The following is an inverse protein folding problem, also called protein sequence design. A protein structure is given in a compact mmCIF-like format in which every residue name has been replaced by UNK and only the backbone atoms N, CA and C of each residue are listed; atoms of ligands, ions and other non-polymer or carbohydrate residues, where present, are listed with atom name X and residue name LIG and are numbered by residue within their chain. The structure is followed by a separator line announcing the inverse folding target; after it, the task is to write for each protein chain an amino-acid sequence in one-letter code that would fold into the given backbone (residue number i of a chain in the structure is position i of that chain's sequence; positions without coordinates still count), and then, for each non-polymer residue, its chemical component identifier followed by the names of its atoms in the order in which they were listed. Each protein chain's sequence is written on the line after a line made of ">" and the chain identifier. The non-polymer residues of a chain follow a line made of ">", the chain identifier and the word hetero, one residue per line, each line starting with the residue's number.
data_IF_234233972880
#
_entry.id   IF_234233972880
#
_cell.length_a   1.000
_cell.length_b   1.000
_cell.length_c   1.000
_cell.angle_alpha   90.00
_cell.angle_beta   90.00
_cell.angle_gamma   90.00
#
_symmetry.space_group_name_H-M   'P 1'
#
loop_
_entity.id
_entity.type
_entity.pdbx_description
1 polymer ?
#
# COMPACT_ATOMS: atom_id res chain seq x y z
N UNK A 1 -38.96 -16.96 10.41
CA UNK A 1 -37.66 -17.00 10.34
C UNK A 1 -37.22 -15.75 9.54
N UNK A 2 -38.14 -14.71 8.94
CA UNK A 2 -37.91 -13.67 8.45
C UNK A 2 -37.30 -12.25 9.51
N UNK A 3 -38.23 -12.56 10.49
CA UNK A 3 -37.26 -11.63 11.79
C UNK A 3 -35.86 -12.00 12.27
N UNK A 4 -35.54 -13.11 12.66
CA UNK A 4 -34.08 -13.52 12.71
C UNK A 4 -33.23 -13.19 11.52
N UNK A 5 -33.30 -13.07 10.27
CA UNK A 5 -32.40 -12.83 9.39
C UNK A 5 -32.46 -11.00 9.37
N UNK A 6 -33.40 -9.90 9.88
CA UNK A 6 -33.33 -9.18 9.46
C UNK A 6 -32.47 -8.51 10.95
N UNK A 7 -32.85 -9.33 12.29
CA UNK A 7 -31.92 -9.27 13.40
C UNK A 7 -30.49 -9.37 13.00
N UNK A 8 -30.06 -10.48 12.41
CA UNK A 8 -28.68 -10.49 11.94
C UNK A 8 -27.97 -9.47 10.83
N UNK A 9 -28.74 -9.05 9.98
CA UNK A 9 -28.49 -8.32 9.00
C UNK A 9 -28.59 -6.47 9.52
N UNK A 10 -29.08 -6.05 11.05
CA UNK A 10 -29.08 -5.03 11.44
C UNK A 10 -27.35 -4.92 12.25
N UNK A 11 -27.35 -6.24 12.79
CA UNK A 11 -26.21 -7.02 13.78
C UNK A 11 -25.13 -6.44 13.00
N UNK A 12 -24.78 -6.86 11.76
CA UNK A 12 -23.95 -6.86 10.63
C UNK A 12 -23.49 -5.46 10.33
N UNK A 13 -24.72 -5.08 9.84
CA UNK A 13 -24.70 -3.72 9.20
C UNK A 13 -24.28 -2.49 10.32
N UNK A 14 -24.78 -2.35 11.46
CA UNK A 14 -23.81 -1.46 12.73
C UNK A 14 -22.73 -1.43 12.47
N UNK A 15 -21.52 -2.32 12.98
CA UNK A 15 -20.32 -2.35 13.03
C UNK A 15 -19.68 -1.96 11.79
N UNK A 16 -20.70 -2.59 10.13
CA UNK A 16 -19.77 -2.38 9.09
C UNK A 16 -19.93 -0.44 9.07
N UNK A 17 -20.58 0.41 9.20
CA UNK A 17 -21.19 1.92 9.79
C UNK A 17 -19.80 2.27 10.43
N UNK A 18 -19.75 1.30 11.70
CA UNK A 18 -19.06 1.80 12.33
C UNK A 18 -17.79 2.08 11.94
N UNK A 19 -17.03 1.28 11.38
CA UNK A 19 -15.72 0.32 10.83
C UNK A 19 -15.20 1.57 9.72
N UNK A 20 -16.23 1.69 8.75
CA UNK A 20 -16.10 2.53 7.76
C UNK A 20 -15.43 3.94 7.71
N UNK A 21 -15.79 4.48 9.01
CA UNK A 21 -15.19 6.27 9.39
C UNK A 21 -14.14 5.82 10.02
N UNK A 22 -13.46 3.97 10.60
CA UNK A 22 -12.09 4.30 10.86
C UNK A 22 -11.32 3.83 10.15
N UNK A 23 -11.34 3.70 9.17
CA UNK A 23 -10.07 3.04 7.71
C UNK A 23 -9.66 4.41 7.48
N UNK A 24 -9.68 5.43 7.78
CA UNK A 24 -9.03 6.70 7.60
C UNK A 24 -7.76 6.88 8.35
N UNK A 25 -7.06 5.52 8.71
CA UNK A 25 -5.48 5.79 9.53
C UNK A 25 -4.69 5.89 7.89
N UNK A 26 -3.88 7.14 9.04
CA UNK A 26 -2.50 7.64 8.15
C UNK A 26 -1.77 6.67 7.53
N UNK A 27 -2.17 5.86 6.43
CA UNK A 27 -1.11 5.01 5.36
C UNK A 27 -1.12 5.97 4.36
N UNK A 28 -0.02 6.52 4.24
CA UNK A 28 0.62 6.84 2.90
C UNK A 28 0.73 5.71 1.98
N UNK A 29 -0.31 5.71 0.86
CA UNK A 29 -0.76 4.75 0.42
C UNK A 29 -1.04 5.05 -0.79
N UNK A 30 -0.86 4.56 -2.10
CA UNK A 30 -1.14 4.44 -3.53
C UNK A 30 -2.00 3.58 -4.41
N UNK A 31 -2.89 3.62 -4.25
CA UNK A 31 -3.49 1.90 -5.22
C UNK A 31 -3.92 2.97 -6.64
N UNK A 32 -3.34 1.94 -7.81
CA UNK A 32 -2.97 2.29 -9.30
C UNK A 32 -3.82 0.54 -10.17
N UNK A 33 -4.53 0.72 -11.02
CA UNK A 33 -4.26 0.00 -12.08
C UNK A 33 -3.93 -0.15 -13.09
N UNK A 34 -3.06 -1.44 -13.35
CA UNK A 34 -2.01 -1.65 -14.26
C UNK A 34 -2.73 -1.85 -15.30
N UNK A 35 -1.83 -0.57 -16.49
CA UNK A 35 -2.51 -1.00 -17.75
C UNK A 35 -1.16 -0.87 -18.93
N UNK A 36 -1.21 -1.76 -20.13
CA UNK A 36 -0.10 -2.15 -20.60
C UNK A 36 0.12 -0.66 -21.42
N UNK A 37 1.04 -0.04 -21.50
CA UNK A 37 1.48 0.93 -22.51
C UNK A 37 2.10 0.49 -23.89
N UNK A 38 2.31 1.06 -24.95
CA UNK A 38 3.27 0.87 -26.05
C UNK A 38 3.98 2.15 -25.90
N UNK A 39 4.93 1.62 -25.87
CA UNK A 39 6.09 2.42 -25.98
C UNK A 39 7.15 2.22 -26.72
N UNK A 40 8.40 3.15 -27.75
CA UNK A 40 9.15 2.76 -28.48
C UNK A 40 10.29 2.19 -27.72
N UNK A 41 10.99 0.72 -28.50
CA UNK A 41 11.94 0.31 -28.01
C UNK A 41 13.45 1.06 -27.42
N UNK A 42 13.87 2.23 -28.18
CA UNK A 42 14.46 3.00 -27.90
C UNK A 42 14.19 3.39 -26.25
N UNK A 43 13.46 3.97 -25.69
CA UNK A 43 13.34 4.71 -24.76
C UNK A 43 12.97 3.63 -23.55
N UNK A 44 12.67 2.42 -24.24
CA UNK A 44 12.46 1.45 -23.08
C UNK A 44 14.14 0.62 -22.73
N UNK A 45 14.99 0.85 -23.20
CA UNK A 45 16.22 0.36 -23.28
C UNK A 45 16.86 1.54 -22.93
N UNK A 46 16.93 2.96 -22.99
CA UNK A 46 17.18 4.07 -22.45
C UNK A 46 16.54 4.42 -20.83
N UNK A 47 15.56 3.85 -20.39
CA UNK A 47 14.75 3.70 -19.55
C UNK A 47 15.63 2.80 -18.72
N UNK A 48 15.70 1.35 -19.39
CA UNK A 48 16.18 0.26 -18.54
C UNK A 48 18.04 0.31 -18.54
N UNK A 49 18.12 1.20 -18.69
CA UNK A 49 19.72 1.42 -18.58
C UNK A 49 19.82 2.07 -17.16
N UNK A 50 18.84 3.68 -17.45
CA UNK A 50 19.45 4.41 -16.49
C UNK A 50 19.11 3.55 -15.16
N UNK A 51 17.59 2.75 -15.21
CA UNK A 51 17.33 1.99 -13.61
C UNK A 51 18.64 1.57 -13.07
N UNK A 52 19.27 0.65 -14.53
CA UNK A 52 20.45 -0.42 -14.11
C UNK A 52 21.76 0.28 -13.60
N UNK A 53 21.77 2.02 -13.89
CA UNK A 53 23.13 2.63 -13.63
C UNK A 53 22.80 3.46 -11.95
N UNK A 54 21.36 3.28 -11.90
CA UNK A 54 20.67 4.13 -10.42
C UNK A 54 21.05 2.94 -9.59
N UNK A 55 20.98 1.90 -9.75
CA UNK A 55 20.68 0.53 -9.26
C UNK A 55 19.16 0.43 -8.45
N UNK A 56 18.02 0.82 -9.12
CA UNK A 56 17.00 0.98 -8.76
C UNK A 56 16.73 -0.81 -8.63
N UNK A 57 15.53 -0.47 -7.28
CA UNK A 57 15.02 -1.77 -6.68
C UNK A 57 13.54 -2.11 -7.34
N UNK A 58 13.63 -3.68 -7.70
CA UNK A 58 12.57 -4.12 -8.26
C UNK A 58 11.95 -4.54 -7.40
N UNK A 59 10.37 -4.37 -7.34
CA UNK A 59 9.10 -4.10 -6.69
C UNK A 59 7.97 -5.55 -7.78
N UNK A 60 8.27 -6.30 -6.88
CA UNK A 60 6.63 -7.42 -8.06
C UNK A 60 5.95 -8.02 -7.03
N UNK A 61 4.75 -8.09 -8.16
CA UNK A 61 3.45 -8.97 -7.60
C UNK A 61 4.10 -10.32 -7.09
N UNK A 62 2.84 -10.91 -6.42
CA UNK A 62 1.73 -10.38 -5.45
C UNK A 62 1.76 -10.05 -4.20
N UNK A 63 3.36 -9.87 -3.70
CA UNK A 63 3.19 -9.24 -2.72
C UNK A 63 4.99 -8.78 -2.69
N UNK A 64 5.61 -8.09 -2.65
CA UNK A 64 7.09 -7.67 -2.35
C UNK A 64 7.47 -6.84 -0.97
N UNK A 65 8.27 -6.26 -0.74
CA UNK A 65 8.94 -5.68 0.58
C UNK A 65 10.28 -5.48 0.64
N UNK A 66 10.42 -4.15 0.29
CA UNK A 66 11.84 -3.49 0.62
C UNK A 66 11.96 -2.74 2.05
N UNK A 67 13.13 -3.25 2.47
CA UNK A 67 12.91 -2.90 3.90
C UNK A 67 14.01 -2.01 4.06
N UNK A 68 14.22 -1.06 5.37
CA UNK A 68 15.24 0.03 5.69
C UNK A 68 15.36 0.45 4.53
N UNK A 69 14.96 1.40 3.93
CA UNK A 69 15.14 2.37 3.02
C UNK A 69 15.24 3.51 3.92
N UNK A 70 15.99 4.45 3.36
CA UNK A 70 15.98 5.61 3.68
C UNK A 70 15.93 6.88 3.00
N UNK A 71 15.44 7.98 3.29
CA UNK A 71 15.03 9.53 2.43
C UNK A 71 15.66 10.52 3.30
N UNK A 72 16.32 11.64 2.41
CA UNK A 72 15.96 13.13 3.92
C UNK A 72 14.86 13.67 3.14
N UNK A 73 13.60 14.00 4.34
CA UNK A 73 12.34 14.57 4.23
C UNK A 73 13.13 16.29 3.58
N UNK A 74 11.79 16.69 2.70
CA UNK A 74 12.34 17.94 2.30
C UNK A 74 11.63 18.88 3.70
N UNK A 75 12.38 20.00 4.30
CA UNK A 75 12.01 20.84 5.00
C UNK A 75 10.55 21.49 4.77
N UNK A 76 10.65 21.84 3.86
CA UNK A 76 9.44 23.28 3.50
C UNK A 76 8.55 22.55 2.37
N UNK A 77 7.40 22.83 1.84
CA UNK A 77 6.74 22.78 0.25
C UNK A 77 7.75 23.26 -0.64
N UNK A 78 7.98 24.15 -0.32
CA UNK A 78 8.91 24.82 -0.83
C UNK A 78 9.79 24.27 -1.70
N UNK A 79 10.86 23.68 -0.71
CA UNK A 79 12.04 23.08 -1.05
C UNK A 79 11.67 21.66 -1.70
N UNK A 80 10.30 21.02 -1.36
CA UNK A 80 9.77 19.85 -1.94
C UNK A 80 9.40 20.33 -3.65
N UNK A 81 9.06 21.23 -4.19
CA UNK A 81 8.31 21.79 -5.20
C UNK A 81 9.91 22.48 -6.35
N UNK A 82 10.76 22.53 -5.25
CA UNK A 82 12.27 22.10 -6.04
C UNK A 82 12.90 20.79 -6.99
N UNK A 83 13.04 21.37 -8.24
CA UNK A 83 13.44 19.83 -8.95
C UNK A 83 14.89 19.45 -8.92
N UNK A 84 15.64 19.84 -7.95
CA UNK A 84 17.31 19.33 -7.39
C UNK A 84 17.19 17.57 -6.85
N UNK A 85 17.30 16.78 -7.73
CA UNK A 85 17.37 15.34 -7.56
C UNK A 85 18.34 14.90 -6.43
N UNK A 86 18.45 15.19 -5.81
CA UNK A 86 19.83 14.86 -4.56
C UNK A 86 18.59 13.43 -3.83
N UNK A 87 19.50 13.72 -2.40
CA UNK A 87 19.10 12.20 -1.64
C UNK A 87 17.88 12.12 -1.08
N UNK A 88 16.63 12.84 -1.23
CA UNK A 88 15.24 13.24 -1.09
C UNK A 88 14.71 12.84 -1.48
N UNK A 89 14.43 11.72 -2.60
CA UNK A 89 14.12 10.94 -3.00
C UNK A 89 14.35 9.67 -3.13
N UNK A 90 13.65 8.33 -3.44
CA UNK A 90 13.84 7.08 -3.77
C UNK A 90 13.31 6.91 -5.08
N UNK A 91 13.77 6.29 -5.70
CA UNK A 91 12.96 5.43 -6.99
C UNK A 91 12.51 3.83 -7.29
N UNK A 92 11.55 3.21 -7.29
CA UNK A 92 11.46 1.72 -7.49
C UNK A 92 10.82 1.26 -8.78
N UNK A 93 11.29 0.39 -9.08
CA UNK A 93 10.72 -0.38 -10.24
C UNK A 93 9.96 -1.62 -10.09
N UNK A 94 7.92 -1.28 -10.64
CA UNK A 94 7.48 -1.68 -10.71
C UNK A 94 6.96 -2.62 -11.47
N UNK A 95 7.60 -4.18 -11.57
CA UNK A 95 7.66 -5.24 -12.67
C UNK A 95 6.71 -6.04 -12.41
N UNK A 96 6.63 -6.83 -13.43
CA UNK A 96 5.53 -8.09 -13.85
C UNK A 96 4.42 -7.60 -13.40
N UNK A 97 3.79 -6.49 -13.66
CA UNK A 97 2.23 -6.09 -13.53
C UNK A 97 1.24 -6.72 -14.21
N UNK A 98 0.48 -7.30 -14.18
CA UNK A 98 -0.82 -7.72 -15.29
C UNK A 98 -1.93 -6.79 -15.43
N UNK A 99 -1.95 -6.75 -16.93
CA UNK A 99 -2.69 -5.29 -17.04
C UNK A 99 -4.19 -5.82 -16.68
N UNK A 100 -4.78 -4.92 -16.18
CA UNK A 100 -6.28 -4.67 -15.59
C UNK A 100 -6.61 -4.94 -14.05
N UNK A 101 -5.25 -5.30 -13.71
CA UNK A 101 -5.22 -5.86 -11.91
C UNK A 101 -4.70 -4.27 -10.99
N UNK A 102 -5.75 -4.48 -10.25
CA UNK A 102 -5.23 -3.16 -9.01
C UNK A 102 -4.48 -4.00 -8.27
N UNK A 103 -3.44 -2.59 -7.44
CA UNK A 103 -1.95 -2.78 -6.72
C UNK A 103 -2.18 -1.71 -6.02
N UNK A 104 -1.78 -2.10 -5.00
CA UNK A 104 -1.35 -1.07 -3.61
C UNK A 104 0.02 -0.95 -3.13
N UNK A 105 0.71 0.29 -3.45
CA UNK A 105 2.12 0.86 -3.00
C UNK A 105 1.58 1.21 -1.54
N UNK A 106 2.20 0.65 -0.76
CA UNK A 106 2.51 1.32 0.85
C UNK A 106 3.73 2.35 1.16
N UNK A 107 3.98 3.08 1.91
CA UNK A 107 5.28 3.38 2.82
C UNK A 107 4.83 2.86 4.30
N UNK A 108 5.78 2.18 5.20
CA UNK A 108 5.75 2.07 6.35
C UNK A 108 6.81 2.63 7.26
N UNK A 109 6.65 3.42 8.27
CA UNK A 109 8.00 4.18 9.33
C UNK A 109 7.84 4.35 10.22
N UNK A 110 9.22 4.74 11.24
CA UNK A 110 8.16 4.79 12.74
C UNK A 110 7.30 6.44 13.17
N UNK A 111 6.62 6.35 13.57
CA UNK A 111 5.46 7.21 14.35
C UNK A 111 6.26 7.85 14.98
N UNK A 112 7.48 7.89 15.30
CA UNK A 112 8.20 9.09 16.67
C UNK A 112 9.23 9.60 15.11
N UNK A 113 9.11 9.86 13.81
CA UNK A 113 9.38 10.88 13.08
C UNK A 113 8.41 11.47 11.94
N UNK A 114 7.85 12.43 12.45
CA UNK A 114 6.47 13.39 12.29
C UNK A 114 6.94 13.78 10.20
N UNK A 115 6.72 12.45 9.62
CA UNK A 115 6.99 13.00 7.99
C UNK A 115 5.33 12.63 7.21
N UNK A 116 5.37 13.18 6.06
CA UNK A 116 4.29 13.13 5.25
C UNK A 116 5.20 12.03 3.74
N UNK A 117 5.02 11.24 3.91
CA UNK A 117 5.40 10.64 2.24
C UNK A 117 4.63 11.26 1.32
N UNK A 118 4.77 11.32 -0.07
CA UNK A 118 4.46 11.02 -0.79
C UNK A 118 4.84 9.73 -2.21
N UNK A 119 3.92 9.47 -2.72
CA UNK A 119 4.23 8.25 -3.22
C UNK A 119 3.68 8.79 -4.86
N UNK A 120 4.42 8.93 -5.76
CA UNK A 120 3.99 8.94 -7.37
C UNK A 120 4.38 7.72 -8.07
N UNK A 121 3.43 7.16 -8.37
CA UNK A 121 2.92 6.26 -9.95
C UNK A 121 3.52 6.81 -10.89
N UNK A 122 4.40 6.10 -11.87
CA UNK A 122 4.35 7.32 -13.19
C UNK A 122 4.61 6.36 -14.22
N UNK A 123 4.39 6.18 -15.00
CA UNK A 123 4.43 5.95 -16.47
C UNK A 123 6.17 5.75 -17.30
N UNK A 124 6.53 5.03 -18.49
CA UNK A 124 7.70 5.35 -18.54
C UNK A 124 7.98 6.82 -19.20
N UNK A 125 6.74 7.48 -20.27
CA UNK A 125 6.82 8.51 -20.50
C UNK A 125 6.92 9.74 -19.48
N UNK A 126 6.32 9.52 -18.03
CA UNK A 126 6.06 10.68 -17.30
C UNK A 126 7.26 10.30 -16.52
N UNK A 127 8.12 9.86 -16.11
CA UNK A 127 9.62 8.90 -15.66
C UNK A 127 10.60 9.41 -16.60
N UNK A 128 10.51 9.36 -17.69
CA UNK A 128 11.79 10.11 -18.72
C UNK A 128 11.34 11.97 -18.89
N UNK A 129 10.09 12.12 -18.85
CA UNK A 129 10.13 13.48 -18.88
C UNK A 129 10.58 13.92 -17.52
N UNK A 130 10.83 13.67 -16.67
CA UNK A 130 11.12 13.88 -15.13
C UNK A 130 12.37 13.58 -14.98
N UNK A 131 13.33 12.79 -15.71
CA UNK A 131 14.82 12.65 -16.13
C UNK A 131 15.65 13.36 -17.04
N UNK A 132 14.54 13.71 -17.81
CA UNK A 132 15.24 14.63 -19.23
C UNK A 132 14.96 16.03 -18.64
N UNK A 133 14.26 16.64 -17.72
CA UNK A 133 14.14 18.00 -17.54
C UNK A 133 13.54 18.59 -18.67
N UNK A 134 12.67 17.87 -18.99
CA UNK A 134 11.41 19.07 -20.20
C UNK A 134 11.40 18.85 -22.01
N UNK A 135 13.17 18.80 -21.86
CA UNK A 135 13.73 18.50 -23.34
C UNK A 135 13.20 17.58 -24.08
N UNK A 136 12.41 16.50 -23.87
CA UNK A 136 12.08 15.29 -24.71
C UNK A 136 10.98 15.54 -26.06
N UNK A 137 11.80 16.07 -26.93
CA UNK A 137 10.75 16.00 -28.21
C UNK A 137 10.37 14.62 -28.53
N UNK A 138 9.31 14.96 -28.83
CA UNK A 138 8.76 13.31 -29.74
C UNK A 138 9.41 13.14 -30.73
N UNK A 139 9.97 11.91 -30.66
CA UNK A 139 10.64 11.54 -31.80
C UNK A 139 10.13 10.72 -32.80
N UNK A 140 8.99 11.18 -33.43
CA UNK A 140 8.45 10.27 -34.60
C UNK A 140 8.99 9.66 -35.32
N UNK A 141 9.93 8.84 -35.03
CA UNK A 141 10.87 8.18 -36.06
C UNK A 141 9.36 6.74 -35.93
N UNK A 142 9.58 5.71 -37.08
CA UNK A 142 9.71 4.21 -37.00
C UNK A 142 9.96 3.37 -36.52
N UNK A 143 10.08 3.45 -35.10
CA UNK A 143 10.71 2.25 -33.92
C UNK A 143 10.13 1.46 -34.09
N UNK A 144 10.13 0.13 -33.45
CA UNK A 144 9.64 -0.94 -32.80
C UNK A 144 8.96 -0.50 -31.90
N UNK A 145 7.53 -1.02 -31.71
CA UNK A 145 6.87 -0.33 -30.35
C UNK A 145 6.66 -1.44 -29.63
N UNK A 146 7.41 -1.33 -28.36
CA UNK A 146 6.96 -2.57 -26.91
C UNK A 146 5.93 -2.41 -26.41
N UNK A 147 5.06 -3.11 -26.09
CA UNK A 147 4.12 -3.23 -24.87
C UNK A 147 4.24 -3.68 -23.33
N UNK A 148 4.74 -3.03 -22.86
CA UNK A 148 5.14 -2.91 -21.21
C UNK A 148 3.75 -2.89 -20.22
N UNK A 149 3.89 -3.34 -18.97
CA UNK A 149 3.53 -2.87 -17.93
C UNK A 149 3.96 -2.19 -16.57
N UNK A 150 5.01 -1.93 -17.30
CA UNK A 150 5.69 -1.94 -16.15
C UNK A 150 6.11 -0.40 -15.59
N UNK A 151 5.70 0.25 -14.46
CA UNK A 151 5.62 1.46 -13.72
C UNK A 151 6.78 1.57 -12.90
N UNK A 152 7.12 3.17 -12.43
CA UNK A 152 7.90 3.56 -11.81
C UNK A 152 7.33 4.20 -10.35
N UNK A 153 7.66 3.69 -9.42
CA UNK A 153 7.35 4.13 -8.15
C UNK A 153 8.36 5.53 -7.57
N UNK A 154 7.92 6.96 -7.24
CA UNK A 154 8.89 7.65 -6.80
C UNK A 154 8.36 7.76 -5.74
N UNK A 155 9.52 7.90 -4.41
CA UNK A 155 9.21 8.11 -2.85
C UNK A 155 9.61 9.40 -2.11
N UNK A 156 9.31 10.62 -1.80
CA UNK A 156 9.62 11.53 -1.70
C UNK A 156 8.80 12.04 -0.07
N UNK A 157 9.78 12.76 0.98
CA UNK A 157 9.17 12.63 2.08
C UNK A 157 9.38 13.96 2.66
N UNK A 158 7.93 14.77 3.53
CA UNK A 158 8.30 16.27 3.59
C UNK A 158 7.87 15.88 5.29
N UNK A 159 8.98 16.98 5.86
CA UNK A 159 9.24 16.88 7.64
C UNK A 159 7.68 17.65 7.88
N UNK A 160 6.93 17.14 8.79
CA UNK A 160 5.76 17.57 9.24
C UNK A 160 5.85 17.90 10.64
N UNK A 161 7.34 17.80 11.36
CA UNK A 161 7.31 18.23 12.94
C UNK A 161 8.05 19.68 13.38
N UNK A 162 7.58 19.60 14.65
CA UNK A 162 8.12 20.69 15.16
C UNK A 162 9.51 20.34 16.08
N UNK A 163 10.46 21.12 15.74
CA UNK A 163 11.48 20.55 16.48
C UNK A 163 12.47 21.68 16.82
N UNK A 164 12.25 21.57 18.10
CA UNK A 164 13.34 22.40 19.11
C UNK A 164 15.22 22.52 18.64
N UNK A 165 15.38 21.24 18.27
CA UNK A 165 16.31 20.98 17.81
C UNK A 165 17.01 21.30 16.23
N UNK A 166 18.19 21.86 15.94
CA UNK A 166 18.14 22.52 14.68
C UNK A 166 18.46 21.21 14.23
N UNK A 167 18.22 20.86 12.55
CA UNK A 167 18.59 19.79 12.17
C UNK A 167 18.30 18.30 12.31
N UNK A 168 17.24 18.28 12.87
CA UNK A 168 16.37 16.89 13.56
C UNK A 168 15.63 17.29 11.63
N UNK A 169 15.35 17.63 11.64
CA UNK A 169 14.18 18.34 10.09
C UNK A 169 15.20 17.40 8.80
N UNK A 170 16.42 17.10 9.32
CA UNK A 170 17.30 16.60 8.21
C UNK A 170 18.06 15.42 8.22
N UNK A 171 17.35 14.90 8.94
CA UNK A 171 17.47 13.35 9.20
C UNK A 171 16.92 12.53 8.40
N UNK A 172 17.86 11.50 7.96
CA UNK A 172 17.36 10.97 7.10
C UNK A 172 16.49 9.83 7.59
N UNK A 173 15.26 9.26 7.14
CA UNK A 173 13.75 8.37 7.78
C UNK A 173 14.27 7.46 6.98
N UNK A 174 13.80 6.11 8.34
CA UNK A 174 14.28 4.98 7.42
C UNK A 174 12.48 4.29 7.34
N UNK A 175 12.62 3.92 6.34
CA UNK A 175 11.30 3.20 5.88
C UNK A 175 10.86 1.68 4.93
N UNK A 176 9.90 1.22 5.02
CA UNK A 176 9.52 0.16 4.43
C UNK A 176 9.00 0.02 3.16
N UNK A 177 9.20 0.12 2.08
CA UNK A 177 7.93 0.18 0.93
C UNK A 177 7.52 -1.31 0.42
N UNK A 178 5.76 -1.22 0.44
CA UNK A 178 5.57 -2.28 -0.32
C UNK A 178 4.56 -2.36 -1.66
N UNK A 179 4.61 -3.38 -2.38
CA UNK A 179 3.93 -3.68 -3.44
C UNK A 179 3.11 -5.05 -3.39
N UNK A 180 1.80 -4.43 -3.44
CA UNK A 180 0.62 -5.92 -2.44
C UNK A 180 -0.08 -5.94 -3.88
N UNK A 181 -0.40 -6.99 -4.70
CA UNK A 181 -1.89 -7.13 -5.37
C UNK A 181 -3.47 -6.62 -4.33
N UNK A 182 -4.09 -6.13 -5.44
CA UNK A 182 -5.55 -6.05 -4.51
C UNK A 182 -6.69 -7.18 -5.33
N UNK A 183 -7.18 -7.66 -4.71
CA UNK A 183 -8.12 -8.45 -4.97
C UNK A 183 -9.47 -8.02 -4.99
N UNK A 184 -10.58 -7.78 -5.50
CA UNK A 184 -11.56 -6.76 -4.86
C UNK A 184 -11.27 -5.79 -4.17
N UNK A 185 -10.49 -5.07 -4.65
CA UNK A 185 -9.92 -3.56 -3.71
C UNK A 185 -9.57 -4.30 -2.09
N UNK A 186 -9.44 -5.12 -1.68
CA UNK A 186 -8.58 -5.79 -0.40
C UNK A 186 -6.98 -6.39 -0.80
N UNK A 187 -5.92 -5.71 -0.02
CA UNK A 187 -4.79 -6.66 -0.13
C UNK A 187 -5.06 -8.26 -0.25
N UNK A 188 -4.65 -8.89 -0.93
CA UNK A 188 -4.16 -10.30 -0.94
C UNK A 188 -4.11 -11.04 0.63
N UNK A 189 -3.31 -10.52 0.98
CA UNK A 189 -2.65 -10.89 2.44
C UNK A 189 -4.28 -10.61 3.26
N UNK A 190 -4.70 -9.40 3.21
CA UNK A 190 -5.38 -9.58 4.36
C UNK A 190 -6.63 -10.63 3.98
N UNK A 191 -7.03 -10.58 2.59
CA UNK A 191 -8.43 -11.67 2.38
C UNK A 191 -7.99 -13.40 3.15
N UNK A 192 -6.49 -13.24 3.31
CA UNK A 192 -5.64 -14.87 3.83
C UNK A 192 -6.27 -14.72 5.57
N UNK A 193 -5.88 -13.61 5.63
CA UNK A 193 -6.89 -13.24 7.71
C UNK A 193 -7.87 -13.15 7.81
N UNK A 194 -8.66 -12.58 6.77
CA UNK A 194 -10.21 -12.74 7.12
C UNK A 194 -10.77 -13.73 7.27
N UNK A 195 -10.24 -14.49 6.08
CA UNK A 195 -10.65 -15.81 6.17
C UNK A 195 -10.46 -16.93 7.04
N UNK A 196 -9.14 -16.74 7.78
CA UNK A 196 -8.65 -17.48 9.36
C UNK A 196 -9.39 -16.78 10.55
N UNK A 197 -9.62 -15.68 10.48
CA UNK A 197 -10.76 -14.87 11.68
C UNK A 197 -12.02 -15.37 11.73
N UNK A 198 -12.61 -15.93 10.05
CA UNK A 198 -14.14 -16.52 10.25
C UNK A 198 -14.07 -17.78 10.39
N UNK A 199 -13.52 -18.37 10.21
CA UNK A 199 -12.93 -19.83 11.00
C UNK A 199 -13.01 -20.24 12.08
N UNK A 200 -12.19 -18.85 12.54
CA UNK A 200 -11.78 -18.72 14.34
C UNK A 200 -13.47 -18.78 15.15
N UNK A 201 -13.95 -17.50 14.33
CA UNK A 201 -14.97 -16.89 15.05
C UNK A 201 -16.25 -18.12 15.09
N UNK A 202 -16.14 -18.94 13.83
CA UNK A 202 -17.00 -19.97 13.44
C UNK A 202 -16.74 -21.46 13.95
N UNK A 203 -15.66 -21.51 14.35
CA UNK A 203 -15.53 -22.68 15.42
C UNK A 203 -16.14 -22.18 16.89
N UNK A 204 -15.50 -21.22 17.70
CA UNK A 204 -15.95 -20.42 18.90
C UNK A 204 -17.43 -20.38 18.77
N UNK A 205 -18.42 -19.56 17.84
CA UNK A 205 -19.63 -20.06 17.94
C UNK A 205 -20.33 -21.08 18.26
N UNK A 206 -19.63 -21.78 17.20
CA UNK A 206 -20.88 -23.12 16.87
C UNK A 206 -20.15 -24.79 17.39
N UNK A 207 -18.90 -24.59 18.12
CA UNK A 207 -18.66 -25.52 19.05
C UNK A 207 -18.71 -25.03 20.40
N UNK A 208 -17.53 -23.97 20.76
CA UNK A 208 -17.51 -23.60 21.98
C UNK A 208 -18.33 -23.19 23.05
N UNK A 209 -19.12 -21.96 22.62
CA UNK A 209 -20.02 -21.62 22.79
C UNK A 209 -21.52 -22.16 23.01
N UNK A 210 -22.07 -23.41 22.54
CA UNK A 210 -23.15 -23.99 22.92
C UNK A 210 -22.38 -25.31 24.10
N UNK A 211 -21.29 -25.58 24.36
CA UNK A 211 -20.27 -26.84 24.83
C UNK A 211 -20.17 -25.82 26.49
N UNK A 212 -19.96 -24.54 26.66
CA UNK A 212 -20.24 -23.31 27.71
C UNK A 212 -21.83 -23.46 28.04
N UNK A 213 -22.38 -23.04 26.83
CA UNK A 213 -24.22 -23.23 27.57
C UNK A 213 -24.50 -24.34 28.05
N UNK A 214 -24.66 -25.27 27.60
CA UNK A 214 -24.75 -26.62 28.24
C UNK A 214 -24.39 -27.03 29.85
N UNK A 215 -22.72 -26.60 30.10
CA UNK A 215 -22.12 -26.67 31.29
C UNK A 215 -22.63 -26.14 31.96
N UNK A 216 -22.86 -24.60 31.55
CA UNK A 216 -23.41 -23.94 32.90
C UNK A 216 -25.37 -23.89 32.92
N UNK A 217 -25.71 -24.39 32.11
CA UNK A 217 -27.11 -24.87 32.36
C UNK A 217 -27.12 -25.98 33.40
N UNK A 218 -26.47 -27.02 33.05
CA UNK A 218 -26.21 -28.08 33.85
C UNK A 218 -25.68 -27.94 35.61
N UNK A 219 -24.84 -26.84 35.98
CA UNK A 219 -24.88 -26.32 37.23
C UNK A 219 -25.69 -25.85 37.85
N UNK A 220 -26.22 -24.88 36.88
CA UNK A 220 -27.53 -24.34 37.59
C UNK A 220 -28.85 -25.46 37.64
N UNK A 221 -29.17 -26.42 37.57
CA UNK A 221 -30.11 -27.59 37.59
C UNK A 221 -29.24 -28.05 38.47
N UNK A 222 -28.36 -28.48 38.77
CA UNK A 222 -27.70 -29.29 40.20
C UNK A 222 -28.01 -28.34 41.18
N UNK A 223 -27.79 -27.03 41.19
CA UNK A 223 -27.86 -26.42 42.35
C UNK A 223 -29.77 -25.61 42.88
N UNK A 224 -30.68 -26.08 41.91
CA UNK A 224 -32.04 -25.89 42.23
C UNK A 224 -32.32 -27.29 42.60
N UNK A 225 -31.56 -28.66 42.50
CA UNK A 225 -32.30 -29.88 42.65
C UNK A 225 -31.45 -30.09 44.77
N UNK A 226 -31.08 -29.27 44.72
CA UNK A 226 -30.12 -28.96 46.49
C UNK A 226 -31.07 -28.32 47.85
N UNK A 227 -31.91 -27.69 47.27
CA UNK A 227 -32.93 -26.49 48.23
C UNK A 227 -34.29 -27.19 47.87
#
# INVERSE_FOLDING_TARGET
>A
MESWLKNILIVLLFPYCLLYNLISANTEKEVFTSKAEIIPESLFHEVNNWSVQEGLVTLKPPYTIQRYERVIPYKTSEEFESTERNEKENWYILDELEEGKTYETRVSYASTSPTIFVLNILDFKEAMKILRNNNATDDQGSHPKLSITKKFLRVRAIYDGVSIRHGRDSRPVIYNVVLETLVYGVPRVAINLIFVLAIIIGVANFIFVPKIYKALRNVIEEKDKKE
#
